data_IF_533628509093
#
_entry.id   IF_533628509093
#
_cell.length_a   1.000
_cell.length_b   1.000
_cell.length_c   1.000
_cell.angle_alpha   90.00
_cell.angle_beta   90.00
_cell.angle_gamma   90.00
#
_symmetry.space_group_name_H-M   'P 1'
#
loop_
_entity.id
_entity.type
_entity.pdbx_description
1 polymer ?
#
# COMPACT_ATOMS: atom_id res chain seq x y z
N UNK A 1 46.28 51.96 -20.13
CA UNK A 1 45.09 51.82 -20.44
C UNK A 1 44.95 50.02 -21.41
N UNK A 2 44.48 49.83 -20.93
CA UNK A 2 43.83 47.94 -20.67
C UNK A 2 42.41 47.78 -20.47
N UNK A 3 41.69 48.11 -21.15
CA UNK A 3 40.38 47.75 -21.34
C UNK A 3 39.72 45.89 -20.43
N UNK A 4 39.35 45.83 -19.41
CA UNK A 4 39.00 44.33 -19.53
C UNK A 4 37.33 44.45 -19.81
N UNK A 5 36.86 43.79 -20.44
CA UNK A 5 35.45 43.58 -21.20
C UNK A 5 35.01 42.33 -19.95
N UNK A 6 33.93 42.54 -19.06
CA UNK A 6 33.69 41.73 -18.78
C UNK A 6 32.37 41.30 -19.45
N UNK A 7 31.79 40.27 -19.51
CA UNK A 7 30.88 39.50 -20.56
C UNK A 7 30.13 38.79 -19.41
N UNK A 8 29.06 39.03 -18.86
CA UNK A 8 28.21 38.39 -18.58
C UNK A 8 27.31 37.61 -19.06
N UNK A 9 27.25 36.41 -19.76
CA UNK A 9 26.12 35.72 -20.24
C UNK A 9 25.16 34.89 -19.43
N UNK A 10 24.29 34.46 -19.35
CA UNK A 10 23.46 33.97 -18.64
C UNK A 10 24.50 32.00 -18.51
N UNK A 11 24.02 31.53 -17.50
CA UNK A 11 24.36 29.92 -17.09
C UNK A 11 23.34 29.13 -17.87
N UNK A 12 23.88 28.13 -18.57
CA UNK A 12 22.98 27.44 -19.38
C UNK A 12 22.42 26.54 -18.04
N UNK A 13 21.11 26.08 -17.96
CA UNK A 13 20.39 25.43 -17.07
C UNK A 13 20.92 23.66 -17.65
N UNK A 14 20.64 22.62 -16.68
CA UNK A 14 21.25 21.55 -17.03
C UNK A 14 20.50 20.46 -17.75
N UNK A 15 20.88 20.04 -18.88
CA UNK A 15 20.66 19.90 -19.89
C UNK A 15 19.95 18.08 -19.27
N UNK A 16 18.53 18.10 -19.48
CA UNK A 16 17.96 16.69 -19.54
C UNK A 16 18.04 15.57 -20.20
N UNK A 17 19.02 15.38 -19.94
CA UNK A 17 19.41 13.89 -21.58
C UNK A 17 18.58 12.64 -20.94
N UNK A 18 17.37 12.79 -21.97
CA UNK A 18 16.63 11.44 -21.74
C UNK A 18 17.51 10.04 -22.59
N UNK A 19 17.78 9.31 -21.97
CA UNK A 19 18.68 8.74 -22.50
C UNK A 19 17.58 7.19 -22.63
N UNK A 20 17.74 6.88 -24.06
CA UNK A 20 16.87 5.89 -24.26
C UNK A 20 17.44 4.53 -24.16
N UNK A 21 17.32 3.82 -23.39
CA UNK A 21 17.13 2.59 -22.74
C UNK A 21 17.21 1.63 -23.66
N UNK A 22 17.89 0.81 -24.31
CA UNK A 22 17.53 -0.19 -25.43
C UNK A 22 16.78 -1.29 -24.42
N UNK A 23 15.70 -1.81 -24.98
CA UNK A 23 14.79 -3.00 -23.94
C UNK A 23 15.42 -4.23 -24.37
N UNK A 24 16.26 -4.64 -23.18
CA UNK A 24 16.91 -6.00 -23.13
C UNK A 24 17.64 -5.87 -21.66
N UNK A 25 18.29 -5.03 -21.13
CA UNK A 25 19.07 -5.20 -20.34
C UNK A 25 18.21 -4.17 -19.23
N UNK A 26 17.28 -4.33 -18.47
CA UNK A 26 16.93 -3.98 -16.88
C UNK A 26 17.76 -4.80 -16.07
N UNK A 27 19.06 -4.26 -15.86
CA UNK A 27 20.19 -4.41 -14.75
C UNK A 27 18.92 -3.63 -13.75
N UNK A 28 17.89 -3.61 -13.16
CA UNK A 28 17.39 -3.53 -12.08
C UNK A 28 18.32 -4.32 -10.60
N UNK A 29 19.39 -3.88 -10.38
CA UNK A 29 20.31 -4.61 -9.52
C UNK A 29 19.05 -4.80 -8.28
N UNK A 30 19.25 -5.83 -7.38
CA UNK A 30 18.52 -6.23 -6.43
C UNK A 30 19.13 -5.08 -4.65
N UNK A 31 19.99 -4.73 -5.32
CA UNK A 31 20.41 -3.81 -4.35
C UNK A 31 19.55 -2.36 -4.24
N UNK A 32 19.10 -2.26 -5.21
CA UNK A 32 18.07 -0.90 -5.22
C UNK A 32 17.22 -0.87 -3.97
N UNK A 33 16.05 -1.66 -3.71
CA UNK A 33 15.68 -1.81 -3.03
C UNK A 33 15.97 -2.16 -1.50
N UNK A 34 17.25 -2.86 -1.11
CA UNK A 34 17.74 -2.82 0.38
C UNK A 34 18.50 -1.67 0.59
N UNK A 35 19.18 -0.87 -0.02
CA UNK A 35 18.89 0.99 -0.40
C UNK A 35 18.05 1.99 0.08
N UNK A 36 16.79 1.61 -0.73
CA UNK A 36 15.73 2.44 -0.45
C UNK A 36 15.08 1.74 0.88
N UNK A 37 15.29 0.59 1.52
CA UNK A 37 14.40 -0.48 3.16
C UNK A 37 15.69 0.33 3.49
N UNK A 38 16.63 0.80 3.93
CA UNK A 38 17.59 1.68 4.64
C UNK A 38 17.69 3.01 4.44
N UNK A 39 17.45 3.26 3.59
CA UNK A 39 16.84 4.93 3.28
C UNK A 39 15.65 4.76 4.62
N UNK A 40 14.76 4.51 4.89
CA UNK A 40 13.83 4.49 6.07
C UNK A 40 14.32 4.35 7.07
N UNK A 41 15.27 3.67 7.45
CA UNK A 41 15.59 3.10 8.67
C UNK A 41 16.67 4.36 9.18
N UNK A 42 16.11 5.14 10.83
CA UNK A 42 16.97 5.89 11.09
C UNK A 42 18.64 5.46 11.08
N UNK A 43 19.78 6.70 11.35
CA UNK A 43 21.10 6.00 10.94
C UNK A 43 21.41 5.50 9.64
N UNK A 44 20.40 6.08 8.88
CA UNK A 44 21.11 4.79 7.32
C UNK A 44 22.75 5.96 7.11
N UNK A 45 23.29 6.98 7.15
CA UNK A 45 24.40 6.85 7.44
C UNK A 45 25.45 6.29 8.03
N UNK A 46 24.90 4.87 8.58
CA UNK A 46 25.97 3.93 8.97
C UNK A 46 25.25 2.39 8.81
N UNK A 47 25.54 1.91 7.62
CA UNK A 47 24.94 0.95 7.22
C UNK A 47 24.64 -0.13 8.10
N UNK A 48 25.82 -0.90 8.66
CA UNK A 48 26.14 -1.26 9.50
C UNK A 48 25.03 -1.57 11.26
N UNK A 49 24.70 0.00 11.29
CA UNK A 49 23.53 0.34 12.16
C UNK A 49 22.35 0.22 11.54
N UNK A 50 22.10 0.23 10.14
CA UNK A 50 20.68 0.55 9.68
C UNK A 50 20.27 -1.11 9.39
N UNK A 51 20.98 -1.79 9.25
CA UNK A 51 20.96 -3.27 8.82
C UNK A 51 21.00 -4.04 10.11
N UNK A 52 21.27 -3.56 11.02
CA UNK A 52 21.34 -4.44 12.41
C UNK A 52 19.62 -3.70 13.00
N UNK A 53 19.33 -2.28 12.75
CA UNK A 53 17.95 -1.68 13.33
C UNK A 53 17.25 -1.88 12.37
N UNK A 54 16.78 -2.83 11.24
CA UNK A 54 15.82 -3.62 10.33
C UNK A 54 15.42 -4.95 10.74
N UNK A 55 16.23 -5.52 11.67
CA UNK A 55 15.86 -7.02 12.04
C UNK A 55 15.45 -6.59 13.26
N UNK A 56 15.61 -5.33 13.95
CA UNK A 56 15.22 -5.16 15.16
C UNK A 56 13.71 -4.44 15.40
N UNK A 57 13.55 -3.53 14.06
CA UNK A 57 11.82 -3.31 13.62
C UNK A 57 11.24 -4.38 12.77
N UNK A 58 11.94 -5.77 12.48
CA UNK A 58 11.27 -6.97 11.93
C UNK A 58 10.98 -7.86 13.49
N UNK A 59 11.04 -7.29 14.61
CA UNK A 59 10.78 -7.94 15.75
C UNK A 59 11.90 -9.14 16.36
N UNK A 60 13.13 -9.33 15.18
CA UNK A 60 14.29 -9.96 16.16
C UNK A 60 14.60 -9.30 17.82
N UNK A 61 15.34 -10.45 18.53
CA UNK A 61 15.92 -10.23 19.72
C UNK A 61 17.32 -9.69 19.20
N UNK A 62 17.77 -8.80 20.01
CA UNK A 62 19.04 -8.83 19.97
C UNK A 62 20.11 -9.14 19.33
N UNK A 63 20.08 -10.38 20.17
CA UNK A 63 21.13 -12.05 19.60
C UNK A 63 20.96 -12.31 18.36
N UNK A 64 19.29 -12.04 17.37
CA UNK A 64 19.19 -12.87 16.51
C UNK A 64 19.98 -11.65 15.61
N UNK A 65 19.36 -10.67 15.53
CA UNK A 65 20.14 -9.55 14.75
C UNK A 65 21.70 -9.59 14.84
N UNK A 66 22.33 -9.58 15.83
CA UNK A 66 23.88 -9.70 15.89
C UNK A 66 24.10 -11.33 15.18
N UNK A 67 23.10 -12.23 14.81
CA UNK A 67 23.69 -13.37 14.29
C UNK A 67 23.19 -13.39 12.71
N UNK A 68 22.16 -12.18 12.33
CA UNK A 68 21.74 -12.13 11.08
C UNK A 68 22.94 -11.11 10.15
N UNK A 69 23.05 -9.99 10.87
CA UNK A 69 23.93 -8.92 10.49
C UNK A 69 25.52 -9.32 11.23
N UNK A 70 26.94 -9.33 10.52
CA UNK A 70 28.01 -9.90 10.78
C UNK A 70 28.91 -8.16 12.00
N UNK A 71 27.67 -8.14 13.11
CA UNK A 71 27.81 -7.05 14.16
C UNK A 71 28.13 -8.18 15.88
N UNK A 72 29.00 -7.73 15.98
CA UNK A 72 29.47 -8.21 17.88
C UNK A 72 28.68 -7.47 18.25
N UNK A 73 28.14 -8.46 19.84
CA UNK A 73 26.97 -7.31 20.94
C UNK A 73 28.38 -6.87 21.98
N UNK A 74 29.16 -6.94 21.75
CA UNK A 74 30.53 -5.81 22.08
C UNK A 74 29.98 -4.36 21.21
N UNK A 75 30.11 -4.33 20.03
CA UNK A 75 29.50 -3.09 19.11
C UNK A 75 28.59 -2.59 19.61
N UNK A 76 27.55 -3.67 19.68
CA UNK A 76 26.33 -2.70 20.72
C UNK A 76 26.31 -2.27 21.24
N UNK A 77 27.30 -2.52 22.62
CA UNK A 77 27.26 -2.16 23.74
C UNK A 77 28.14 -0.30 23.61
N UNK A 78 29.18 -0.90 22.56
CA UNK A 78 29.70 0.14 22.39
C UNK A 78 29.11 1.77 22.11
N UNK A 79 27.76 1.36 20.67
CA UNK A 79 27.32 2.17 20.14
C UNK A 79 26.20 2.62 21.55
N UNK A 80 25.67 1.71 22.05
CA UNK A 80 24.60 2.65 22.94
C UNK A 80 25.41 3.60 24.12
N UNK A 81 26.62 3.39 24.21
CA UNK A 81 27.19 4.29 25.53
C UNK A 81 27.89 5.27 24.07
N UNK A 82 28.24 5.35 23.10
CA UNK A 82 29.01 6.14 22.32
C UNK A 82 27.97 7.36 21.32
N UNK A 83 26.61 6.54 21.02
CA UNK A 83 25.14 7.36 20.37
C UNK A 83 24.31 7.06 20.97
N UNK A 84 23.41 8.62 21.74
CA UNK A 84 22.24 8.39 22.37
C UNK A 84 21.34 8.25 21.78
N UNK A 85 21.66 8.61 20.28
CA UNK A 85 20.48 8.53 19.15
C UNK A 85 19.69 6.58 18.74
N UNK A 86 20.99 6.44 18.66
CA UNK A 86 21.36 4.94 18.19
C UNK A 86 20.26 3.98 19.94
N UNK A 87 21.31 4.51 20.69
CA UNK A 87 20.32 3.89 22.18
C UNK A 87 19.07 4.31 22.01
N UNK A 88 18.01 4.94 21.73
CA UNK A 88 16.39 5.55 21.70
C UNK A 88 15.88 4.53 20.28
N UNK A 89 16.71 4.37 19.32
CA UNK A 89 15.80 3.61 18.46
C UNK A 89 15.82 2.44 18.37
N UNK A 90 16.87 1.76 19.35
CA UNK A 90 17.36 0.18 19.97
C UNK A 90 15.75 0.16 20.81
N UNK A 91 15.42 0.92 21.71
CA UNK A 91 14.63 0.13 22.79
C UNK A 91 13.71 1.51 22.77
N UNK A 92 12.38 0.98 23.79
CA UNK A 92 11.10 2.03 24.24
C UNK A 92 10.31 2.41 23.25
N UNK A 93 10.00 3.19 23.02
CA UNK A 93 9.32 3.95 22.36
C UNK A 93 9.56 4.13 20.78
N UNK A 94 10.48 4.24 20.62
CA UNK A 94 10.70 4.96 19.00
C UNK A 94 11.07 2.97 18.44
N UNK A 95 11.90 2.24 19.38
CA UNK A 95 11.49 0.62 18.83
C UNK A 95 10.18 0.35 18.99
N UNK A 96 9.10 0.87 19.60
CA UNK A 96 8.20 0.14 19.09
C UNK A 96 7.11 0.73 18.01
N UNK A 97 7.68 2.10 17.65
CA UNK A 97 7.41 2.64 16.48
C UNK A 97 7.68 2.51 15.49
N UNK A 98 8.88 1.87 15.02
CA UNK A 98 9.75 0.71 14.37
C UNK A 98 8.70 -0.34 14.13
N UNK A 99 8.33 -1.33 14.41
CA UNK A 99 8.22 -1.92 14.72
C UNK A 99 6.61 -1.83 14.18
N UNK A 100 5.78 -0.75 14.08
CA UNK A 100 4.40 -0.20 14.21
C UNK A 100 4.07 -0.15 12.68
N UNK A 101 5.20 0.66 12.66
CA UNK A 101 5.71 1.48 11.21
C UNK A 101 6.48 1.18 9.90
N UNK A 102 7.27 0.52 10.44
CA UNK A 102 8.27 -0.11 9.39
C UNK A 102 8.60 -1.52 9.33
N UNK A 103 8.22 -2.25 10.01
CA UNK A 103 8.34 -3.43 9.83
C UNK A 103 7.52 -4.00 9.06
N UNK A 104 6.17 -3.71 9.17
CA UNK A 104 5.60 -4.30 7.48
C UNK A 104 5.91 -3.87 6.13
N UNK A 105 6.52 -2.85 6.13
CA UNK A 105 6.94 -1.98 4.86
C UNK A 105 8.10 -3.19 4.80
N UNK A 106 8.97 -3.44 5.44
CA UNK A 106 10.13 -4.12 5.29
C UNK A 106 10.04 -5.19 4.61
N UNK A 107 8.45 -5.85 5.38
CA UNK A 107 8.54 -7.56 5.12
C UNK A 107 7.56 -7.27 3.84
N UNK A 108 6.57 -6.63 3.60
CA UNK A 108 6.46 -6.94 1.93
C UNK A 108 7.22 -6.65 1.02
N UNK A 109 8.76 -5.60 1.30
CA UNK A 109 9.53 -5.24 0.06
C UNK A 109 10.24 -6.50 0.10
N UNK A 110 10.79 -7.35 1.48
CA UNK A 110 11.71 -8.14 1.00
C UNK A 110 10.95 -9.79 0.92
N UNK A 111 10.12 -9.64 0.97
CA UNK A 111 8.78 -10.66 0.12
C UNK A 111 8.85 -9.74 -1.20
N UNK A 112 8.56 -8.95 -1.54
CA UNK A 112 8.28 -8.40 -2.88
C UNK A 112 9.81 -8.88 -3.70
N UNK A 113 10.80 -8.77 -3.42
CA UNK A 113 12.02 -8.74 -4.15
C UNK A 113 12.46 -10.33 -4.13
N UNK A 114 12.32 -10.99 -2.66
CA UNK A 114 12.12 -13.00 -3.35
C UNK A 114 11.00 -13.14 -4.43
N UNK A 115 10.44 -12.95 -4.08
CA UNK A 115 9.12 -13.16 -5.13
C UNK A 115 10.03 -12.78 -6.78
N UNK A 116 9.92 -11.41 -7.21
CA UNK A 116 10.99 -11.31 -8.25
C UNK A 116 11.94 -12.58 -8.54
N UNK A 117 12.39 -12.61 -7.65
CA UNK A 117 13.52 -13.48 -7.79
C UNK A 117 13.18 -14.94 -8.03
N UNK A 118 12.38 -15.58 -7.90
CA UNK A 118 11.57 -16.95 -7.90
C UNK A 118 10.77 -16.69 -9.69
N UNK A 119 10.00 -15.85 -9.73
CA UNK A 119 9.57 -15.02 -11.29
C UNK A 119 10.72 -15.27 -12.06
N UNK A 120 11.92 -14.58 -12.16
CA UNK A 120 12.94 -14.52 -12.83
C UNK A 120 13.52 -15.96 -13.57
N UNK A 121 13.68 -16.89 -11.95
CA UNK A 121 13.72 -18.25 -12.82
C UNK A 121 12.86 -18.95 -13.01
N UNK A 122 10.91 -19.21 -13.19
CA UNK A 122 10.35 -19.14 -13.66
C UNK A 122 10.16 -18.70 -14.63
N UNK A 123 10.62 -17.58 -15.44
CA UNK A 123 10.13 -16.98 -16.68
C UNK A 123 11.79 -18.00 -17.11
N UNK A 124 12.71 -18.50 -17.09
CA UNK A 124 13.97 -19.14 -17.64
C UNK A 124 13.32 -20.39 -18.01
N UNK A 125 13.01 -21.11 -16.65
CA UNK A 125 12.36 -22.89 -17.03
C UNK A 125 11.07 -22.57 -18.06
N UNK A 126 10.18 -21.44 -18.04
CA UNK A 126 8.91 -21.36 -19.04
C UNK A 126 9.32 -21.39 -20.30
N UNK A 127 10.16 -20.06 -20.61
CA UNK A 127 10.87 -20.04 -21.87
C UNK A 127 11.63 -21.51 -22.83
N UNK A 128 12.20 -21.83 -21.86
CA UNK A 128 12.79 -23.62 -22.65
C UNK A 128 11.78 -24.17 -22.52
N UNK A 129 11.16 -24.49 -21.71
CA UNK A 129 9.69 -25.34 -22.56
C UNK A 129 8.96 -24.96 -22.85
N UNK A 130 8.58 -23.52 -23.35
CA UNK A 130 7.68 -23.35 -24.74
C UNK A 130 8.59 -23.81 -25.61
N UNK A 131 9.69 -23.83 -26.40
CA UNK A 131 10.60 -24.15 -27.27
C UNK A 131 10.87 -25.44 -27.71
N UNK A 132 11.59 -26.54 -26.58
CA UNK A 132 11.66 -27.44 -26.22
C UNK A 132 11.49 -28.57 -24.84
N UNK A 133 10.02 -28.49 -25.20
CA UNK A 133 9.69 -29.70 -23.28
C UNK A 133 10.71 -30.60 -22.97
N UNK A 134 11.10 -31.17 -24.05
CA UNK A 134 11.99 -32.50 -24.10
C UNK A 134 13.63 -31.87 -23.76
N UNK A 135 14.09 -31.00 -23.83
CA UNK A 135 14.90 -30.21 -23.69
C UNK A 135 15.29 -30.17 -22.13
N UNK A 136 14.65 -30.21 -21.48
CA UNK A 136 13.99 -29.76 -19.77
C UNK A 136 15.08 -30.88 -19.07
N UNK A 137 15.98 -30.71 -17.82
CA UNK A 137 16.84 -31.62 -16.87
C UNK A 137 15.28 -31.88 -15.79
N UNK A 138 15.64 -32.99 -15.40
CA UNK A 138 14.59 -33.53 -14.51
C UNK A 138 14.22 -32.64 -13.44
N UNK A 139 15.36 -31.88 -13.27
CA UNK A 139 14.92 -31.15 -11.91
C UNK A 139 14.57 -29.81 -12.54
N UNK A 140 14.84 -29.02 -13.40
CA UNK A 140 13.33 -28.29 -13.92
C UNK A 140 12.39 -28.94 -14.73
N UNK A 141 11.82 -30.32 -15.00
CA UNK A 141 10.89 -30.69 -15.20
C UNK A 141 9.69 -30.63 -13.79
N UNK A 142 10.70 -30.89 -12.84
CA UNK A 142 10.34 -30.94 -11.28
C UNK A 142 9.64 -29.29 -10.93
N UNK A 143 10.42 -28.59 -11.42
CA UNK A 143 10.08 -27.11 -10.77
C UNK A 143 8.71 -26.48 -11.73
N UNK A 144 8.92 -26.98 -13.25
CA UNK A 144 8.15 -26.63 -13.90
C UNK A 144 6.38 -27.36 -13.31
N UNK A 145 6.44 -28.27 -13.07
CA UNK A 145 5.55 -28.70 -12.44
C UNK A 145 4.73 -28.11 -10.92
N UNK A 146 5.85 -27.91 -10.16
CA UNK A 146 5.07 -26.69 -9.41
C UNK A 146 4.78 -25.39 -9.67
N UNK A 147 5.53 -24.76 -10.70
CA UNK A 147 5.12 -23.40 -11.17
C UNK A 147 3.95 -23.36 -12.26
N UNK A 148 3.61 -24.61 -12.60
CA UNK A 148 1.86 -24.75 -13.42
C UNK A 148 0.63 -24.25 -12.39
N UNK A 149 1.17 -25.14 -11.08
CA UNK A 149 0.15 -25.20 -10.59
C UNK A 149 -0.55 -23.46 -9.95
N UNK A 150 0.03 -22.78 -9.87
CA UNK A 150 0.15 -21.43 -8.75
C UNK A 150 0.07 -20.55 -9.91
N UNK A 151 -0.67 -20.62 -11.42
CA UNK A 151 -1.09 -20.02 -12.48
C UNK A 151 -2.49 -20.34 -12.62
N UNK A 152 -3.07 -20.10 -11.22
CA UNK A 152 -4.86 -20.03 -11.57
C UNK A 152 -5.66 -18.88 -11.41
N UNK A 153 -6.28 -18.90 -11.80
CA UNK A 153 -7.43 -17.64 -11.30
C UNK A 153 -6.97 -16.85 -10.20
N UNK A 154 -7.25 -17.84 -9.00
CA UNK A 154 -7.84 -17.24 -7.47
C UNK A 154 -6.07 -16.99 -7.13
N UNK A 155 -5.03 -17.69 -7.29
CA UNK A 155 -3.46 -17.37 -7.11
C UNK A 155 -3.53 -15.41 -7.81
N UNK A 156 -3.57 -15.30 -8.75
CA UNK A 156 -3.55 -14.67 -9.96
C UNK A 156 -4.15 -13.25 -9.09
N UNK A 157 -5.30 -13.25 -8.78
CA UNK A 157 -6.17 -12.47 -7.74
C UNK A 157 -5.93 -12.31 -6.27
N UNK A 158 -4.95 -13.44 -5.91
CA UNK A 158 -4.11 -13.03 -4.31
C UNK A 158 -3.35 -12.17 -4.71
N UNK A 159 -2.13 -12.62 -5.82
CA UNK A 159 -0.98 -12.00 -5.83
C UNK A 159 -1.17 -10.13 -6.54
N UNK A 160 -2.48 -10.33 -7.11
CA UNK A 160 -3.15 -8.68 -7.50
C UNK A 160 -3.52 -8.17 -6.24
N UNK A 161 -3.98 -8.39 -4.84
CA UNK A 161 -4.21 -8.28 -3.99
C UNK A 161 -3.22 -7.95 -3.18
N UNK A 162 -1.92 -8.80 -3.01
CA UNK A 162 -0.59 -8.66 -2.48
C UNK A 162 -0.03 -7.31 -2.46
N UNK A 163 -0.18 -6.98 -3.99
CA UNK A 163 0.67 -5.98 -4.88
C UNK A 163 -0.11 -4.50 -4.78
N UNK A 164 -1.57 -4.52 -4.37
CA UNK A 164 -2.19 -3.20 -3.66
C UNK A 164 -1.48 -2.87 -2.69
N UNK A 165 -1.13 -1.67 -2.56
CA UNK A 165 -0.89 -1.10 -0.59
C UNK A 165 -2.14 -1.43 -0.58
N UNK A 166 -2.54 -1.58 0.87
CA UNK A 166 -3.27 -1.33 1.40
C UNK A 166 -3.78 -0.24 1.94
N UNK A 167 -5.49 0.57 1.32
CA UNK A 167 -5.43 2.32 1.41
C UNK A 167 -5.28 2.44 2.41
N UNK A 168 -4.56 2.13 3.57
CA UNK A 168 -4.74 2.63 4.60
C UNK A 168 -3.18 3.87 5.53
N UNK A 169 -2.48 3.49 4.63
CA UNK A 169 -1.02 4.45 4.33
C UNK A 169 -1.54 5.60 3.46
N UNK A 170 -2.50 6.16 3.91
CA UNK A 170 -2.23 7.46 3.20
C UNK A 170 -1.50 8.74 3.22
N UNK A 171 -0.47 8.87 1.91
CA UNK A 171 0.08 10.14 2.04
C UNK A 171 -0.23 11.13 3.58
N UNK A 172 0.76 11.42 3.68
CA UNK A 172 0.76 13.01 4.80
C UNK A 172 0.17 14.25 4.20
N UNK A 173 -1.02 14.32 4.60
CA UNK A 173 -1.85 15.25 3.56
C UNK A 173 -2.67 15.00 3.16
N UNK A 174 -3.55 13.83 2.91
CA UNK A 174 -4.91 13.16 2.58
C UNK A 174 -5.81 12.81 3.48
N UNK A 175 -6.88 14.07 3.52
CA UNK A 175 -8.22 13.70 4.30
C UNK A 175 -9.15 13.03 3.63
N UNK A 176 -9.34 11.79 4.65
CA UNK A 176 -10.67 11.15 4.43
C UNK A 176 -11.80 11.89 4.47
N UNK A 177 -12.13 12.27 3.53
CA UNK A 177 -13.95 12.86 3.57
C UNK A 177 -14.69 11.55 4.02
N UNK A 178 -14.76 11.59 4.99
CA UNK A 178 -15.87 10.65 6.07
C UNK A 178 -17.16 11.55 5.84
N UNK A 179 -18.07 10.75 4.87
CA UNK A 179 -19.32 11.08 4.78
C UNK A 179 -20.04 11.06 6.28
N UNK A 180 -20.21 11.71 7.07
CA UNK A 180 -21.34 11.68 7.75
C UNK A 180 -22.79 12.26 7.63
N UNK A 181 -23.56 10.67 7.59
CA UNK A 181 -25.39 10.79 7.14
C UNK A 181 -25.51 11.35 8.95
N UNK A 182 -25.97 12.61 8.61
CA UNK A 182 -26.72 13.10 9.67
C UNK A 182 -28.45 13.42 9.13
N UNK A 183 -29.21 12.44 10.03
CA UNK A 183 -30.47 12.26 10.47
C UNK A 183 -30.93 13.26 11.05
N UNK A 184 -31.89 13.87 11.00
CA UNK A 184 -32.47 14.76 12.06
C UNK A 184 -31.78 15.71 12.86
N UNK A 185 -30.72 16.11 12.13
CA UNK A 185 -29.74 16.69 13.08
C UNK A 185 -28.81 16.31 14.18
N UNK A 186 -29.15 14.92 14.28
CA UNK A 186 -28.26 13.95 14.98
C UNK A 186 -26.85 12.99 14.36
N UNK A 187 -25.84 13.65 14.79
CA UNK A 187 -24.54 12.97 13.88
C UNK A 187 -24.61 11.33 14.76
N UNK A 188 -24.68 9.98 13.68
CA UNK A 188 -24.64 9.03 13.79
C UNK A 188 -23.26 8.29 14.08
N UNK A 189 -22.80 8.17 14.92
CA UNK A 189 -21.38 7.59 15.10
C UNK A 189 -21.60 6.15 15.26
N UNK A 190 -21.31 5.20 13.84
CA UNK A 190 -20.80 3.58 14.61
C UNK A 190 -21.64 3.37 13.19
N UNK A 191 -20.98 1.82 12.66
CA UNK A 191 -21.62 1.39 11.87
C UNK A 191 -22.94 0.67 12.07
N UNK A 192 -22.95 -0.15 13.17
CA UNK A 192 -24.02 -0.52 13.67
C UNK A 192 -25.14 0.39 13.53
N UNK A 193 -25.13 1.87 14.10
CA UNK A 193 -25.80 2.80 14.26
C UNK A 193 -26.05 3.55 12.85
N UNK A 194 -25.68 3.59 11.71
CA UNK A 194 -25.66 3.84 10.53
C UNK A 194 -26.67 2.82 9.49
N UNK A 195 -26.59 1.44 10.22
CA UNK A 195 -27.54 0.34 9.49
C UNK A 195 -28.82 0.31 10.15
N UNK A 196 -29.18 1.03 11.25
CA UNK A 196 -30.47 1.39 12.12
C UNK A 196 -31.48 2.39 11.34
N UNK A 197 -29.93 3.38 11.40
CA UNK A 197 -30.61 4.88 10.85
C UNK A 197 -30.78 4.86 9.42
N UNK A 198 -30.22 3.94 8.35
CA UNK A 198 -30.71 3.51 7.13
C UNK A 198 -32.13 2.67 7.22
N UNK A 199 -32.29 2.02 8.16
CA UNK A 199 -33.73 0.89 8.21
C UNK A 199 -34.67 1.67 8.23
N UNK A 200 -34.53 2.51 9.02
CA UNK A 200 -35.68 3.76 9.67
C UNK A 200 -35.89 4.90 8.52
N UNK A 201 -34.83 5.31 7.49
CA UNK A 201 -35.38 6.21 6.44
C UNK A 201 -36.16 5.93 5.39
N UNK A 202 -35.37 3.80 5.08
CA UNK A 202 -36.52 3.59 4.13
C UNK A 202 -37.56 3.10 4.70
N UNK A 203 -37.98 2.82 5.58
CA UNK A 203 -39.60 2.60 6.41
C UNK A 203 -40.23 3.72 6.54
N UNK A 204 -39.54 5.02 6.51
CA UNK A 204 -40.28 6.08 6.32
C UNK A 204 -40.67 6.73 4.92
N UNK A 205 -39.54 6.59 4.23
CA UNK A 205 -39.97 6.31 2.64
C UNK A 205 -40.83 5.69 2.01
N UNK A 206 -41.07 4.82 2.96
CA UNK A 206 -41.87 3.82 2.35
C UNK A 206 -43.66 3.52 3.04
N UNK A 207 -43.78 4.68 4.00
CA UNK A 207 -44.76 5.37 4.88
C UNK A 207 -44.92 6.20 3.79
N UNK A 208 -44.47 7.03 3.62
CA UNK A 208 -44.63 8.19 2.68
C UNK A 208 -45.26 7.90 1.32
N UNK A 209 -44.50 6.71 0.77
CA UNK A 209 -45.21 6.75 -0.97
C UNK A 209 -46.59 5.92 -0.64
N UNK A 210 -46.80 5.54 0.11
CA UNK A 210 -48.09 4.49 0.84
C UNK A 210 -49.21 5.68 1.18
N UNK A 211 -48.99 6.44 1.61
CA UNK A 211 -49.74 7.93 1.97
C UNK A 211 -49.79 8.70 0.55
N UNK A 212 -49.22 9.26 -0.07
CA UNK A 212 -48.96 9.63 -1.37
C UNK A 212 -50.22 9.15 -1.94
N UNK A 213 -49.87 7.23 -2.27
CA UNK A 213 -50.94 6.79 -3.07
C UNK A 213 -52.54 6.91 -2.83
N UNK A 214 -52.53 6.43 -1.36
CA UNK A 214 -53.84 6.59 -0.43
C UNK A 214 -54.43 7.93 -0.75
N UNK A 215 -53.84 9.14 -0.81
CA UNK A 215 -54.16 10.66 -1.48
C UNK A 215 -54.28 10.41 -2.65
N UNK A 216 -53.90 9.67 -3.87
CA UNK A 216 -53.91 9.64 -5.25
C UNK A 216 -55.03 9.11 -5.32
N UNK A 217 -55.63 7.93 -4.60
CA UNK A 217 -56.87 7.19 -4.67
C UNK A 217 -57.64 8.02 -4.26
N UNK A 218 -57.55 9.12 -2.94
CA UNK A 218 -58.65 9.66 -2.19
C UNK A 218 -58.96 10.60 -3.44
N UNK A 219 -57.65 11.36 -4.28
CA UNK A 219 -58.64 12.43 -5.67
C UNK A 219 -59.44 11.57 -6.11
N UNK A 220 -59.08 10.66 -6.90
CA UNK A 220 -60.07 9.77 -8.15
C UNK A 220 -61.30 9.51 -7.73
N UNK A 221 -61.35 8.81 -6.27
CA UNK A 221 -62.53 8.88 -5.40
C UNK A 221 -63.74 10.00 -5.27
N UNK A 222 -63.16 11.38 -5.51
CA UNK A 222 -63.82 12.96 -5.14
C UNK A 222 -64.72 13.48 -6.42
N UNK A 223 -64.26 12.92 -7.65
CA UNK A 223 -65.12 12.76 -9.28
C UNK A 223 -66.60 12.61 -9.27
N UNK A 224 -67.07 12.40 -8.04
CA UNK A 224 -68.73 12.40 -8.40
C UNK A 224 -69.51 13.45 -8.45
N UNK A 225 -70.62 13.10 -9.38
CA UNK A 225 -71.00 14.28 -9.71
C UNK A 225 -72.14 15.35 -8.32
N UNK A 226 -71.51 16.89 -8.83
CA UNK A 226 -72.31 17.64 -8.08
C UNK A 226 -73.61 17.72 -8.20
N UNK A 227 -74.50 17.42 -7.03
CA UNK A 227 -75.39 17.70 -6.84
C UNK A 227 -76.07 19.34 -6.53
N UNK A 228 -76.90 20.08 -7.42
CA UNK A 228 -77.32 21.56 -6.92
C UNK A 228 -78.89 21.28 -6.98
N UNK A 229 -79.46 21.60 -6.37
CA UNK A 229 -80.89 21.80 -5.78
C UNK A 229 -81.14 23.04 -6.69
N UNK A 230 -82.08 23.03 -7.70
CA UNK A 230 -82.59 24.17 -8.68
C UNK A 230 -83.68 24.31 -7.68
N UNK A 231 -83.37 26.14 -6.77
CA UNK A 231 -84.88 26.45 -6.22
C UNK A 231 -85.23 26.85 -7.33
N UNK A 232 -86.52 27.17 -7.82
CA UNK A 232 -87.73 27.97 -8.37
C UNK A 232 -87.90 28.90 -7.61
#
# INVERSE_FOLDING_TARGET
MVLAKIESGPKPEPEHSVQVVESGKSDIEPDDYEEMLKARIPLSNNPRKASYLSHRAAGFSVRESCALVPVTFTTIKAWRRDDEEFREWESGEKLAWLQSNVAHDLMQMEFMRNFRLALRLDKKILFKASLALESLTPKEMEMLKVIRKHYTPQDIIAVQRALQPEPDQMPPGSYRESITVTVEGRQVEGENARRVAARELLDNFEAGKRVLVAAELAERTKSGPLEGEVIN
#
